data_IF_139197703812
#
_entry.id   IF_139197703812
#
_cell.length_a   1.000
_cell.length_b   1.000
_cell.length_c   1.000
_cell.angle_alpha   90.00
_cell.angle_beta   90.00
_cell.angle_gamma   90.00
#
_symmetry.space_group_name_H-M   'P 1'
#
loop_
_entity.id
_entity.type
_entity.pdbx_description
1 polymer ?
#
# COMPACT_ATOMS: atom_id res chain seq x y z
N UNK A 1 32.08 -22.20 24.46
CA UNK A 1 31.94 -20.38 24.47
C UNK A 1 31.25 -20.01 23.42
N UNK A 2 29.78 -19.75 24.10
CA UNK A 2 28.36 -19.66 23.12
C UNK A 2 29.08 -18.17 23.44
N UNK A 3 28.83 -18.07 21.38
CA UNK A 3 28.76 -16.49 21.13
C UNK A 3 27.65 -15.73 21.50
N UNK A 4 27.96 -14.95 22.06
CA UNK A 4 27.33 -14.06 22.75
C UNK A 4 26.92 -12.67 22.00
N UNK A 5 25.87 -13.21 20.37
CA UNK A 5 25.47 -12.48 19.62
C UNK A 5 24.95 -11.38 20.28
N UNK A 6 24.88 -10.11 19.77
CA UNK A 6 24.75 -8.73 20.27
C UNK A 6 23.51 -8.53 20.27
N UNK A 7 22.61 -7.69 21.47
CA UNK A 7 21.05 -7.75 21.76
C UNK A 7 20.21 -7.59 19.99
N UNK A 8 21.33 -6.26 19.19
CA UNK A 8 21.21 -6.01 17.63
C UNK A 8 21.18 -7.02 17.22
N UNK A 9 22.25 -7.80 16.42
CA UNK A 9 22.05 -8.90 16.08
C UNK A 9 20.95 -9.73 15.91
N UNK A 10 20.69 -10.24 17.00
CA UNK A 10 19.14 -11.10 17.88
C UNK A 10 18.25 -10.43 17.13
N UNK A 11 17.83 -8.75 17.19
CA UNK A 11 16.78 -8.35 17.03
C UNK A 11 16.54 -8.29 14.83
N UNK A 12 17.94 -7.74 14.61
CA UNK A 12 18.01 -8.16 12.55
C UNK A 12 17.89 -9.45 12.61
N UNK A 13 18.01 -10.58 13.31
CA UNK A 13 18.18 -11.81 12.41
C UNK A 13 16.83 -12.28 12.78
N UNK A 14 16.06 -11.93 13.97
CA UNK A 14 14.63 -11.85 14.23
C UNK A 14 13.74 -11.27 13.12
N UNK A 15 13.91 -9.97 12.56
CA UNK A 15 13.22 -9.08 11.84
C UNK A 15 13.48 -9.85 10.43
N UNK A 16 14.61 -10.26 9.81
CA UNK A 16 14.78 -10.82 8.66
C UNK A 16 13.93 -12.49 8.31
N UNK A 17 13.69 -12.98 9.80
CA UNK A 17 13.25 -14.47 9.11
C UNK A 17 11.34 -13.66 9.34
N UNK A 18 11.27 -13.03 10.44
CA UNK A 18 9.73 -12.65 10.03
C UNK A 18 9.55 -11.88 8.09
N UNK A 19 10.28 -11.37 7.81
CA UNK A 19 10.14 -10.76 6.20
C UNK A 19 10.64 -12.02 5.45
N UNK A 20 11.48 -12.72 5.77
CA UNK A 20 11.44 -14.25 4.78
C UNK A 20 11.99 -15.27 5.49
N UNK A 21 10.86 -16.04 6.01
CA UNK A 21 11.00 -17.40 6.55
C UNK A 21 11.58 -18.66 6.02
N UNK A 22 11.22 -18.40 4.47
CA UNK A 22 11.56 -19.47 3.87
C UNK A 22 13.35 -20.05 3.32
N UNK A 23 13.98 -18.28 3.24
CA UNK A 23 15.29 -18.50 2.69
C UNK A 23 15.95 -17.77 4.44
N UNK A 24 15.44 -17.37 5.09
CA UNK A 24 16.39 -16.85 6.11
C UNK A 24 16.22 -17.85 7.09
N UNK A 25 17.23 -18.68 8.58
CA UNK A 25 16.69 -19.34 8.97
C UNK A 25 16.35 -18.56 10.17
N UNK A 26 15.64 -18.85 11.45
CA UNK A 26 15.16 -18.35 12.55
C UNK A 26 16.23 -18.52 13.75
N UNK A 27 16.17 -17.02 14.60
CA UNK A 27 17.37 -16.77 15.26
C UNK A 27 17.57 -18.04 16.84
N UNK A 28 18.85 -18.14 16.76
CA UNK A 28 19.22 -19.22 18.30
C UNK A 28 18.34 -19.46 19.22
N UNK A 29 17.50 -19.99 20.34
CA UNK A 29 17.23 -20.08 21.25
C UNK A 29 15.64 -19.50 21.37
N UNK A 30 14.81 -19.59 20.36
CA UNK A 30 13.70 -18.88 20.10
C UNK A 30 12.94 -20.61 19.84
N UNK A 31 12.03 -21.14 20.23
CA UNK A 31 11.34 -22.48 20.12
C UNK A 31 10.49 -22.18 18.64
N UNK A 32 10.33 -22.90 17.89
CA UNK A 32 10.28 -23.02 16.36
C UNK A 32 8.43 -22.28 16.81
N UNK A 33 7.75 -23.31 17.52
CA UNK A 33 6.03 -23.18 17.78
C UNK A 33 5.80 -21.41 17.91
N UNK A 34 6.90 -20.50 18.63
CA UNK A 34 7.00 -19.11 18.99
C UNK A 34 6.96 -18.60 17.86
N UNK A 35 8.39 -18.65 16.97
CA UNK A 35 8.53 -18.18 16.11
C UNK A 35 7.54 -18.40 14.51
N UNK A 36 6.77 -19.22 14.93
CA UNK A 36 5.48 -19.13 13.87
C UNK A 36 4.41 -18.52 14.43
N UNK A 37 4.34 -17.91 15.54
CA UNK A 37 3.10 -17.35 15.94
C UNK A 37 3.78 -15.89 15.44
N UNK A 38 4.47 -15.45 15.91
CA UNK A 38 5.43 -14.18 15.53
C UNK A 38 5.36 -13.85 14.22
N UNK A 39 5.46 -14.54 13.32
CA UNK A 39 5.24 -14.76 11.74
C UNK A 39 4.12 -14.76 11.38
N UNK A 40 3.07 -15.22 12.20
CA UNK A 40 1.86 -15.31 11.35
C UNK A 40 0.93 -14.07 12.18
N UNK A 41 1.76 -13.78 12.99
CA UNK A 41 1.52 -11.80 13.96
C UNK A 41 1.35 -10.71 12.83
N UNK A 42 2.70 -10.95 13.03
CA UNK A 42 2.92 -9.57 11.81
C UNK A 42 2.89 -9.66 10.55
N UNK A 43 2.50 -10.87 9.59
CA UNK A 43 2.06 -11.17 8.28
C UNK A 43 0.72 -10.49 8.20
N UNK A 44 -0.51 -10.97 9.15
CA UNK A 44 -1.56 -10.94 9.35
C UNK A 44 -1.96 -9.09 9.79
N UNK A 45 -1.35 -8.95 10.34
CA UNK A 45 -1.47 -7.45 10.80
C UNK A 45 -1.01 -6.76 9.44
N UNK A 46 0.14 -7.18 9.01
CA UNK A 46 0.04 -5.80 7.72
C UNK A 46 -0.36 -6.29 6.75
N UNK A 47 -1.25 -7.45 6.57
CA UNK A 47 -1.99 -8.03 5.47
C UNK A 47 -3.41 -7.13 5.30
N UNK A 48 -3.77 -7.23 6.83
CA UNK A 48 -4.79 -6.11 7.46
C UNK A 48 -5.26 -5.34 7.28
N UNK A 49 -3.97 -4.60 7.87
CA UNK A 49 -3.81 -3.35 7.34
C UNK A 49 -3.76 -2.70 6.05
N UNK A 50 -3.35 -3.27 5.29
CA UNK A 50 -3.01 -2.72 3.77
C UNK A 50 -4.48 -3.46 3.37
N UNK A 51 -4.91 -4.47 3.56
CA UNK A 51 -6.77 -4.66 3.21
C UNK A 51 -7.40 -3.53 3.33
N UNK A 52 -7.50 -2.41 4.34
CA UNK A 52 -8.10 -1.64 4.62
C UNK A 52 -7.67 -0.42 3.92
N UNK A 53 -6.72 -0.09 3.46
CA UNK A 53 -6.03 1.23 3.00
C UNK A 53 -6.32 0.38 1.40
N UNK A 54 -6.38 -0.83 1.14
CA UNK A 54 -6.60 -1.13 -0.57
C UNK A 54 -7.82 -1.84 -0.71
N UNK A 55 -9.06 -1.51 -0.67
CA UNK A 55 -10.20 -2.61 -0.75
C UNK A 55 -10.63 -2.92 -1.38
N UNK A 56 -10.07 -2.39 -2.81
CA UNK A 56 -10.49 -2.42 -3.73
C UNK A 56 -9.72 -3.58 -4.44
N UNK A 57 -8.49 -3.20 -4.40
CA UNK A 57 -7.08 -4.28 -4.71
C UNK A 57 -7.56 -5.30 -3.91
N UNK A 58 -7.41 -5.38 -2.79
CA UNK A 58 -7.85 -6.50 -2.25
C UNK A 58 -9.16 -7.46 -2.47
N UNK A 59 -10.36 -6.81 -2.92
CA UNK A 59 -11.69 -7.56 -3.40
C UNK A 59 -11.48 -8.21 -4.82
N UNK A 60 -10.47 -7.77 -5.46
CA UNK A 60 -10.31 -8.32 -7.13
C UNK A 60 -9.50 -9.38 -7.07
N UNK A 61 -8.32 -9.43 -6.11
CA UNK A 61 -7.69 -10.76 -6.15
C UNK A 61 -7.89 -11.62 -5.09
N UNK A 62 -7.68 -12.81 -5.25
CA UNK A 62 -7.75 -14.33 -4.94
C UNK A 62 -6.69 -14.19 -3.16
N UNK A 63 -7.15 -14.64 -2.18
CA UNK A 63 -5.95 -14.60 -1.34
C UNK A 63 -4.68 -15.10 -1.97
N UNK A 64 -4.64 -16.36 -2.56
CA UNK A 64 -3.40 -16.45 -2.37
C UNK A 64 -2.57 -15.54 -3.11
N UNK A 65 -3.00 -14.68 -4.13
CA UNK A 65 -2.63 -13.40 -5.00
C UNK A 65 -2.63 -12.16 -3.75
N UNK A 66 -3.21 -12.18 -2.98
CA UNK A 66 -2.95 -10.92 -1.91
C UNK A 66 -1.66 -11.40 -0.97
N UNK A 67 -2.06 -12.84 -0.68
CA UNK A 67 -0.81 -13.58 0.51
C UNK A 67 0.68 -13.00 -0.68
N UNK A 68 0.37 -13.36 -2.26
CA UNK A 68 1.33 -12.83 -2.35
C UNK A 68 2.44 -11.21 -2.24
N UNK A 69 1.64 -10.53 -3.24
CA UNK A 69 1.58 -9.33 -2.32
C UNK A 69 2.28 -8.74 -1.34
N UNK A 70 1.61 -9.36 -0.26
CA UNK A 70 2.10 -9.29 1.07
C UNK A 70 3.47 -9.47 1.49
N UNK A 71 3.14 -10.87 0.81
CA UNK A 71 4.85 -11.24 1.61
C UNK A 71 5.76 -10.76 0.46
N UNK A 72 5.88 -10.63 -0.78
CA UNK A 72 6.19 -10.20 -1.71
C UNK A 72 6.90 -8.73 -0.80
N UNK A 73 5.92 -7.48 -0.42
CA UNK A 73 6.48 -6.65 -0.16
C UNK A 73 7.17 -6.57 1.42
N UNK A 74 7.25 -7.54 2.07
CA UNK A 74 7.77 -8.06 3.32
C UNK A 74 9.41 -8.72 2.73
N UNK A 75 9.66 -9.15 2.04
CA UNK A 75 10.35 -10.13 1.93
C UNK A 75 11.99 -8.75 1.10
N UNK A 76 11.02 -8.00 0.12
CA UNK A 76 12.01 -7.58 -0.83
C UNK A 76 12.11 -5.51 -0.49
N UNK A 77 11.05 -5.27 0.48
CA UNK A 77 11.16 -3.42 0.30
C UNK A 77 11.13 -3.65 1.86
N UNK A 78 11.97 -2.28 2.01
CA UNK A 78 12.35 -1.92 3.37
C UNK A 78 11.64 -0.39 3.50
N UNK A 79 11.00 -0.87 4.29
CA UNK A 79 9.74 0.50 5.05
C UNK A 79 11.01 1.16 5.71
N UNK A 80 11.28 2.63 5.92
CA UNK A 80 11.58 3.36 5.86
C UNK A 80 10.52 4.20 7.07
N UNK A 81 9.85 4.10 6.66
CA UNK A 81 8.79 4.89 8.03
C UNK A 81 8.49 3.81 9.28
N UNK A 82 8.59 4.36 10.21
CA UNK A 82 7.67 3.73 11.69
C UNK A 82 5.79 3.87 11.84
N UNK A 83 5.86 5.05 10.62
CA UNK A 83 4.01 5.15 11.22
C UNK A 83 3.39 4.22 9.98
N UNK A 84 2.62 3.68 10.92
CA UNK A 84 1.30 2.93 9.89
C UNK A 84 0.80 3.25 9.01
N UNK A 85 0.33 5.10 8.98
CA UNK A 85 -0.24 5.78 8.27
C UNK A 85 0.83 6.13 6.82
N UNK A 86 1.91 5.45 6.89
CA UNK A 86 2.88 6.03 5.44
C UNK A 86 2.93 4.44 4.62
N UNK A 87 2.76 3.48 5.60
CA UNK A 87 2.48 2.53 4.84
C UNK A 87 2.33 1.78 3.76
N UNK A 88 0.97 2.69 3.41
CA UNK A 88 0.14 2.27 1.97
C UNK A 88 1.21 3.62 0.71
N UNK A 89 1.75 4.22 1.50
CA UNK A 89 3.31 5.13 0.22
C UNK A 89 4.04 3.78 0.39
N UNK A 90 4.56 3.56 1.40
CA UNK A 90 5.61 2.59 1.38
C UNK A 90 5.74 1.09 -0.03
N UNK A 91 3.87 0.97 0.31
CA UNK A 91 3.35 -0.52 -0.58
C UNK A 91 2.93 0.00 -2.14
N UNK A 92 2.89 1.27 -2.24
CA UNK A 92 2.98 1.59 -3.66
C UNK A 92 4.08 1.81 -4.15
N UNK A 93 4.90 2.05 -3.55
CA UNK A 93 6.02 2.63 -3.79
C UNK A 93 7.08 1.02 -4.37
N UNK A 94 6.75 -0.02 -3.62
CA UNK A 94 6.88 -1.00 -3.63
C UNK A 94 6.47 -1.55 -4.80
N UNK A 95 5.32 -1.49 -4.83
CA UNK A 95 4.27 -1.98 -6.57
C UNK A 95 4.82 -1.21 -7.70
N UNK A 96 5.55 -0.31 -8.01
CA UNK A 96 6.20 0.85 -8.97
C UNK A 96 7.32 0.60 -8.81
N UNK A 97 8.40 0.00 -8.31
CA UNK A 97 9.68 -0.26 -8.14
C UNK A 97 10.53 -1.70 -7.94
N UNK A 98 9.91 -2.51 -7.39
CA UNK A 98 10.54 -3.96 -7.02
C UNK A 98 9.33 -4.84 -7.22
N UNK A 99 7.63 -4.96 -7.54
CA UNK A 99 7.08 -5.59 -7.64
C UNK A 99 7.26 -5.90 -9.15
N UNK A 100 8.12 -7.44 -9.64
CA UNK A 100 8.07 -8.35 -10.77
C UNK A 100 5.91 -8.78 -10.81
N UNK A 101 5.43 -8.19 -11.74
CA UNK A 101 4.23 -8.09 -12.56
C UNK A 101 4.14 -9.87 -13.34
N UNK A 102 3.69 -10.73 -12.71
CA UNK A 102 3.20 -11.85 -13.14
C UNK A 102 2.17 -11.70 -14.34
N UNK A 103 2.31 -12.49 -15.47
CA UNK A 103 1.02 -12.66 -16.70
C UNK A 103 0.00 -12.34 -16.52
N UNK A 104 -0.64 -12.83 -15.23
CA UNK A 104 -2.03 -13.09 -14.50
C UNK A 104 -2.36 -11.73 -14.03
N UNK A 105 -1.45 -10.38 -13.69
CA UNK A 105 -2.00 -9.41 -12.82
C UNK A 105 -2.68 -8.68 -13.57
N UNK A 106 -3.49 -8.00 -13.13
CA UNK A 106 -4.17 -6.72 -13.63
C UNK A 106 -3.30 -5.78 -14.55
N UNK A 107 -3.76 -5.37 -15.48
CA UNK A 107 -3.37 -4.48 -16.05
C UNK A 107 -3.24 -2.89 -15.45
N UNK A 108 -4.03 -2.38 -14.67
CA UNK A 108 -4.77 -1.56 -14.26
C UNK A 108 -4.18 -1.34 -12.89
N UNK A 109 -3.23 -2.79 -12.15
CA UNK A 109 -3.23 -2.65 -10.74
C UNK A 109 -2.09 -1.26 -10.30
N UNK A 110 -1.56 -0.90 -10.74
CA UNK A 110 -0.73 0.26 -10.64
C UNK A 110 -1.68 1.17 -10.25
N UNK A 111 -2.27 1.63 -11.28
CA UNK A 111 -3.24 2.44 -11.39
C UNK A 111 -4.82 2.69 -10.35
N UNK A 112 -5.07 1.65 -10.22
CA UNK A 112 -6.08 1.50 -8.77
C UNK A 112 -5.15 1.24 -7.63
N UNK A 113 -4.45 1.00 -7.69
CA UNK A 113 -3.28 1.75 -6.50
C UNK A 113 -2.74 2.76 -5.80
N UNK A 114 -2.42 3.31 -7.10
CA UNK A 114 -2.28 5.06 -7.10
C UNK A 114 -3.75 5.47 -6.62
N UNK A 115 -4.78 5.09 -7.11
CA UNK A 115 -6.24 5.55 -7.00
C UNK A 115 -6.42 5.46 -5.74
N UNK A 116 -6.29 4.32 -5.36
CA UNK A 116 -6.66 4.06 -3.84
C UNK A 116 -6.04 4.93 -3.03
N UNK A 117 -4.45 4.67 -3.21
CA UNK A 117 -3.75 5.70 -2.53
C UNK A 117 -4.21 7.08 -2.09
N UNK A 118 -4.47 7.55 -3.18
CA UNK A 118 -4.32 9.15 -3.57
C UNK A 118 -6.60 9.63 -2.95
N UNK A 119 -7.26 8.48 -2.57
CA UNK A 119 -8.54 9.07 -1.85
C UNK A 119 -8.23 8.96 -0.56
N UNK A 120 -7.24 7.48 0.04
CA UNK A 120 -6.72 7.61 1.57
C UNK A 120 -5.86 9.27 1.88
N UNK A 121 -5.01 8.99 1.15
CA UNK A 121 -3.89 10.67 1.40
C UNK A 121 -4.97 11.72 1.36
N UNK A 122 -5.72 11.93 0.84
CA UNK A 122 -7.03 13.28 0.78
C UNK A 122 -7.83 13.11 2.05
N UNK A 123 -8.08 11.47 2.41
CA UNK A 123 -9.41 11.49 3.32
C UNK A 123 -8.52 11.77 4.77
N UNK A 124 -6.99 11.72 4.95
CA UNK A 124 -6.46 11.68 6.54
C UNK A 124 -5.51 13.47 6.30
N UNK A 125 -5.86 13.80 4.88
CA UNK A 125 -4.85 15.31 4.93
C UNK A 125 -5.20 16.10 5.92
N UNK A 126 -5.12 17.33 7.03
CA UNK A 126 -4.90 17.98 7.94
C UNK A 126 -4.92 19.53 6.56
N UNK A 127 -4.47 19.13 5.56
CA UNK A 127 -4.99 20.85 4.66
C UNK A 127 -6.18 21.45 4.88
N UNK A 128 -6.88 22.35 5.22
CA UNK A 128 -7.33 23.53 5.02
C UNK A 128 -7.51 24.06 3.90
N UNK A 129 -8.96 24.37 3.65
CA UNK A 129 -9.15 25.96 2.62
C UNK A 129 -8.85 27.05 3.10
N UNK A 130 -7.58 27.70 2.26
CA UNK A 130 -7.13 28.87 2.24
C UNK A 130 -8.91 29.49 2.04
N UNK A 131 -9.75 30.07 3.00
CA UNK A 131 -11.11 30.95 2.96
C UNK A 131 -10.60 32.67 2.62
N UNK A 132 -9.34 32.67 2.87
CA UNK A 132 -8.81 34.74 3.55
C UNK A 132 -9.14 34.92 1.55
N UNK A 133 -9.52 36.40 1.64
CA UNK A 133 -9.81 36.30 0.30
C UNK A 133 -10.96 35.82 -0.71
N UNK A 134 -12.06 34.64 -0.37
CA UNK A 134 -12.36 33.89 -1.08
C UNK A 134 -13.82 34.46 -0.50
N UNK A 135 -15.00 34.81 -1.01
CA UNK A 135 -16.45 35.10 -1.27
C UNK A 135 -17.22 33.54 -1.28
N UNK A 136 -17.81 33.06 -0.03
CA UNK A 136 -18.31 31.66 -0.26
C UNK A 136 -19.72 31.95 -1.03
N UNK A 137 -20.10 33.00 -1.07
CA UNK A 137 -21.93 33.36 -1.89
C UNK A 137 -21.05 34.10 -3.35
N UNK A 138 -19.92 34.56 -3.85
CA UNK A 138 -19.54 34.56 -5.13
C UNK A 138 -20.49 33.89 -6.11
N UNK A 139 -21.11 34.62 -7.50
CA UNK A 139 -21.25 33.48 -8.17
C UNK A 139 -20.37 33.34 -8.98
N UNK A 140 -20.03 31.88 -9.72
CA UNK A 140 -19.48 31.15 -10.30
C UNK A 140 -19.36 31.02 -11.69
N UNK A 141 -20.42 32.09 -12.36
CA UNK A 141 -20.47 32.72 -14.08
C UNK A 141 -19.83 32.94 -14.15
N UNK A 142 -19.54 34.20 -13.11
CA UNK A 142 -19.33 36.14 -13.28
C UNK A 142 -17.89 35.99 -12.67
N UNK A 143 -17.69 35.25 -11.31
CA UNK A 143 -16.29 35.14 -10.56
C UNK A 143 -15.08 34.38 -11.23
N UNK A 144 -14.19 34.72 -10.42
CA UNK A 144 -13.10 33.38 -10.60
C UNK A 144 -13.07 32.53 -9.49
N UNK A 145 -13.12 31.14 -10.34
CA UNK A 145 -13.22 30.16 -9.18
C UNK A 145 -12.05 29.95 -8.69
N UNK A 146 -12.00 29.81 -6.99
CA UNK A 146 -10.70 29.28 -6.29
C UNK A 146 -10.86 27.64 -6.27
N UNK A 147 -9.72 27.52 -6.56
CA UNK A 147 -9.60 26.01 -6.04
C UNK A 147 -9.57 25.46 -4.87
N UNK A 148 -9.91 24.13 -4.24
CA UNK A 148 -9.50 23.90 -3.03
C UNK A 148 -8.15 23.44 -3.01
N UNK A 149 -7.75 23.24 -1.66
CA UNK A 149 -6.21 22.77 -1.76
C UNK A 149 -6.16 21.47 -1.73
N UNK A 150 -7.53 20.78 -1.18
CA UNK A 150 -7.82 19.29 -1.58
C UNK A 150 -8.23 18.57 -2.81
N UNK A 151 -8.37 19.46 -4.16
CA UNK A 151 -8.56 19.63 -4.68
C UNK A 151 -7.04 18.65 -5.54
N UNK A 152 -7.23 17.23 -6.50
CA UNK A 152 -6.28 17.01 -7.08
C UNK A 152 -6.97 16.22 -8.69
N UNK A 153 -6.32 16.30 -9.35
CA UNK A 153 -6.20 15.60 -10.94
C UNK A 153 -5.18 14.89 -11.59
N UNK A 154 -5.70 13.68 -11.61
CA UNK A 154 -5.10 12.51 -12.30
C UNK A 154 -5.40 12.36 -13.35
N UNK A 155 -4.71 11.42 -14.71
CA UNK A 155 -5.26 11.10 -15.51
C UNK A 155 -4.85 9.56 -16.03
N UNK A 156 -5.40 8.57 -15.85
CA UNK A 156 -5.63 7.25 -15.76
C UNK A 156 -5.84 6.29 -17.52
N UNK A 157 -5.28 5.79 -17.41
CA UNK A 157 -5.36 4.82 -18.61
C UNK A 157 -6.64 4.37 -18.35
N UNK A 158 -6.78 3.38 -17.14
CA UNK A 158 -8.32 2.41 -17.25
C UNK A 158 -9.16 3.17 -15.83
N UNK A 159 -10.38 3.10 -16.30
CA UNK A 159 -11.33 3.79 -15.36
C UNK A 159 -11.32 2.80 -14.36
N UNK A 160 -10.42 3.37 -13.35
CA UNK A 160 -10.00 2.87 -12.52
C UNK A 160 -11.34 3.29 -11.07
N UNK A 161 -12.24 4.01 -11.37
CA UNK A 161 -12.80 4.67 -10.00
C UNK A 161 -14.15 3.73 -10.42
N UNK A 162 -14.18 2.95 -11.40
CA UNK A 162 -15.48 1.63 -11.56
C UNK A 162 -14.52 0.25 -11.58
N UNK A 163 -13.30 0.01 -11.40
CA UNK A 163 -13.00 -0.88 -10.66
C UNK A 163 -13.81 -1.88 -9.72
N UNK A 164 -14.24 -3.00 -9.97
CA UNK A 164 -14.80 -3.86 -8.74
C UNK A 164 -15.12 -5.59 -9.77
N UNK A 165 -15.30 -6.50 -8.35
CA UNK A 165 -15.39 -7.59 -8.96
C UNK A 165 -16.11 -7.78 -9.95
N UNK A 166 -16.87 -7.14 -10.32
CA UNK A 166 -18.03 -6.62 -11.31
C UNK A 166 -17.41 -5.93 -12.71
N UNK A 167 -16.20 -5.61 -12.37
CA UNK A 167 -16.04 -4.46 -13.89
C UNK A 167 -14.36 -4.80 -13.55
N UNK A 168 -13.65 -5.62 -14.72
CA UNK A 168 -12.56 -5.56 -14.38
C UNK A 168 -11.96 -5.50 -16.03
N UNK A 169 -11.56 -4.20 -16.68
CA UNK A 169 -11.05 -3.50 -17.57
C UNK A 169 -9.86 -4.28 -18.33
N UNK A 170 -10.01 -4.74 -19.21
CA UNK A 170 -8.39 -5.68 -19.85
C UNK A 170 -7.68 -4.69 -20.89
N UNK A 171 -8.72 -3.58 -21.54
CA UNK A 171 -7.80 -2.46 -22.23
C UNK A 171 -8.01 -1.57 -21.80
N UNK A 172 -7.21 -0.69 -21.99
CA UNK A 172 -7.24 0.89 -21.35
C UNK A 172 -8.35 1.57 -22.14
N UNK A 173 -9.10 2.79 -21.59
CA UNK A 173 -10.12 3.49 -22.54
C UNK A 173 -9.06 4.45 -23.65
N UNK A 174 -10.17 4.24 -24.36
CA UNK A 174 -9.50 5.64 -25.78
C UNK A 174 -9.45 7.03 -25.84
N UNK A 175 -9.47 7.69 -24.45
CA UNK A 175 -8.92 8.46 -23.54
C UNK A 175 -8.66 8.83 -21.97
N UNK A 176 -7.51 9.31 -21.75
CA UNK A 176 -7.04 9.32 -20.26
C UNK A 176 -8.72 9.77 -19.80
N UNK A 177 -9.06 8.92 -18.34
CA UNK A 177 -10.23 9.15 -17.94
C UNK A 177 -9.90 9.94 -16.13
#
# INVERSE_FOLDING_TARGET
MADSKSFKEKQYAFAAHIRDPEHVAPPDGIESRRMAIYRGLFFNNLSSLLATFFPVLRKIHSDAQWRGFIRGFMQHHQAETPYFLQLPQEFLAYLQTEFDAADDDYPFLLELAHYEYAELELAVSDDENEIQGIDPNGDLLTGVPAMSSLARAFAYRYAVHRISPKFLPEEPEAQPV
#
